data_IF_763171340785
#
_entry.id   IF_763171340785
#
_cell.length_a   1.000
_cell.length_b   1.000
_cell.length_c   1.000
_cell.angle_alpha   90.00
_cell.angle_beta   90.00
_cell.angle_gamma   90.00
#
_symmetry.space_group_name_H-M   'P 1'
#
loop_
_entity.id
_entity.type
_entity.pdbx_description
1 polymer ?
#
# COMPACT_ATOMS: atom_id res chain seq x y z
N UNK A 1 12.89 4.35 -3.41
CA UNK A 1 12.34 4.29 -5.37
C UNK A 1 11.06 3.50 -4.68
N UNK A 2 10.02 3.75 -5.48
CA UNK A 2 8.73 2.87 -4.89
C UNK A 2 8.77 1.53 -5.11
N UNK A 3 8.33 0.70 -3.67
CA UNK A 3 8.17 -0.39 -3.53
C UNK A 3 6.44 -1.08 -3.40
N UNK A 4 5.97 -2.06 -4.43
CA UNK A 4 4.87 -2.90 -3.91
C UNK A 4 4.89 -3.74 -3.76
N UNK A 5 4.23 -4.43 -3.32
CA UNK A 5 4.41 -6.15 -3.01
C UNK A 5 2.53 -6.40 -3.71
N UNK A 6 2.33 -7.53 -4.39
CA UNK A 6 0.85 -7.80 -4.90
C UNK A 6 0.92 -9.45 -4.74
N UNK A 7 -0.10 -9.60 -3.57
CA UNK A 7 -0.30 -11.03 -3.17
C UNK A 7 -1.02 -12.07 -4.40
N UNK A 8 -0.43 -13.02 -4.64
CA UNK A 8 -1.29 -13.85 -5.84
C UNK A 8 -1.77 -15.10 -5.19
N UNK A 9 -2.59 -15.34 -5.32
CA UNK A 9 -4.00 -16.75 -4.59
C UNK A 9 -3.95 -17.72 -5.89
N UNK A 10 -3.38 -17.51 -7.04
CA UNK A 10 -3.64 -18.55 -8.00
C UNK A 10 -2.41 -19.20 -8.19
N UNK A 11 -2.78 -20.25 -8.75
CA UNK A 11 -1.38 -21.48 -8.92
C UNK A 11 -0.84 -20.86 -10.38
N UNK A 12 -0.62 -20.25 -11.00
CA UNK A 12 -0.88 -20.19 -12.27
C UNK A 12 0.72 -19.26 -12.53
N UNK A 13 1.79 -19.60 -12.13
CA UNK A 13 3.12 -19.35 -11.98
C UNK A 13 3.32 -18.46 -13.49
N UNK A 14 3.02 -19.26 -14.52
CA UNK A 14 3.36 -19.51 -16.12
C UNK A 14 2.71 -17.93 -16.30
N UNK A 15 1.65 -17.43 -15.98
CA UNK A 15 0.76 -16.20 -16.09
C UNK A 15 1.80 -15.30 -15.64
N UNK A 16 1.86 -15.09 -14.09
CA UNK A 16 2.65 -13.97 -13.98
C UNK A 16 4.20 -14.17 -14.48
N UNK A 17 4.66 -15.12 -14.74
CA UNK A 17 6.12 -15.17 -15.41
C UNK A 17 5.62 -14.64 -17.09
N UNK A 18 4.71 -15.14 -17.60
CA UNK A 18 4.70 -14.61 -18.87
C UNK A 18 4.36 -13.07 -18.66
N UNK A 19 3.84 -12.40 -18.35
CA UNK A 19 3.36 -10.80 -18.03
C UNK A 19 4.86 -10.33 -17.49
N UNK A 20 5.39 -10.68 -16.69
CA UNK A 20 7.26 -10.53 -16.40
C UNK A 20 7.75 -10.32 -17.60
N UNK A 21 7.70 -11.82 -18.70
CA UNK A 21 8.77 -11.68 -19.76
C UNK A 21 8.20 -10.97 -20.94
N UNK A 22 7.19 -9.71 -20.65
CA UNK A 22 6.52 -9.32 -22.23
C UNK A 22 7.57 -8.70 -22.67
N UNK A 23 8.57 -8.12 -22.21
CA UNK A 23 9.42 -7.43 -23.21
C UNK A 23 10.71 -8.50 -22.91
N UNK A 24 10.84 -8.67 -24.80
CA UNK A 24 12.05 -9.32 -24.82
C UNK A 24 13.22 -8.60 -24.81
N UNK A 25 14.47 -9.00 -24.83
CA UNK A 25 15.58 -8.04 -24.33
C UNK A 25 15.69 -6.92 -23.53
N UNK A 26 14.97 -7.25 -22.08
CA UNK A 26 15.50 -6.65 -20.91
C UNK A 26 15.97 -7.99 -19.66
N UNK A 27 16.56 -7.33 -18.97
CA UNK A 27 17.56 -8.33 -17.97
C UNK A 27 16.78 -9.08 -16.95
N UNK A 28 17.23 -10.02 -17.21
CA UNK A 28 16.72 -11.40 -15.97
C UNK A 28 17.88 -11.30 -15.16
N UNK A 29 16.77 -11.65 -13.64
CA UNK A 29 17.14 -12.23 -12.63
C UNK A 29 16.93 -13.45 -12.02
N UNK A 30 17.51 -14.70 -11.70
CA UNK A 30 16.80 -15.88 -11.38
C UNK A 30 17.78 -15.91 -10.23
N UNK A 31 16.75 -15.85 -8.87
CA UNK A 31 17.48 -16.14 -7.49
C UNK A 31 17.09 -17.44 -6.94
N UNK A 32 17.98 -18.13 -6.15
CA UNK A 32 17.66 -19.71 -5.85
C UNK A 32 16.93 -20.57 -6.85
N UNK A 33 17.45 -20.15 -7.95
CA UNK A 33 16.85 -20.37 -9.76
C UNK A 33 17.67 -21.02 -10.74
N UNK A 34 17.56 -22.01 -11.28
CA UNK A 34 18.96 -22.11 -12.51
C UNK A 34 18.56 -20.79 -13.15
N UNK A 35 19.40 -20.26 -13.58
CA UNK A 35 20.13 -19.18 -14.75
C UNK A 35 19.50 -19.48 -16.30
N UNK A 36 18.53 -18.93 -16.91
CA UNK A 36 17.96 -19.51 -18.19
C UNK A 36 16.54 -18.82 -18.21
N UNK A 37 16.53 -18.23 -19.85
CA UNK A 37 15.34 -17.57 -20.04
C UNK A 37 14.10 -18.90 -20.49
N UNK A 38 14.15 -19.82 -20.28
CA UNK A 38 13.33 -20.88 -20.42
C UNK A 38 12.29 -20.81 -19.31
N UNK A 39 10.81 -20.18 -19.61
CA UNK A 39 10.26 -20.29 -18.52
C UNK A 39 9.62 -21.12 -18.40
N UNK A 40 9.46 -22.37 -19.12
CA UNK A 40 9.28 -23.65 -18.76
C UNK A 40 9.74 -24.56 -17.83
N UNK A 41 11.22 -24.09 -17.52
CA UNK A 41 11.76 -24.78 -16.47
C UNK A 41 11.90 -24.39 -15.29
N UNK A 42 11.83 -22.87 -15.11
CA UNK A 42 11.55 -21.53 -14.47
C UNK A 42 9.77 -22.13 -13.29
N UNK A 43 9.24 -22.47 -14.49
CA UNK A 43 7.63 -22.38 -13.70
C UNK A 43 7.77 -23.69 -13.26
N UNK A 44 8.52 -25.03 -13.63
CA UNK A 44 8.55 -26.02 -12.78
C UNK A 44 9.07 -26.36 -11.65
N UNK A 45 10.37 -24.66 -11.55
CA UNK A 45 10.86 -25.27 -9.75
C UNK A 45 10.02 -24.71 -9.03
N UNK A 46 8.88 -23.47 -9.70
CA UNK A 46 8.57 -22.72 -8.78
C UNK A 46 6.80 -23.81 -8.27
N UNK A 47 6.61 -24.28 -9.44
CA UNK A 47 5.54 -25.32 -9.20
C UNK A 47 5.53 -26.11 -7.93
N UNK A 48 7.12 -26.79 -8.01
CA UNK A 48 7.77 -28.01 -7.28
C UNK A 48 7.84 -27.80 -5.55
N UNK A 49 8.68 -26.46 -5.71
CA UNK A 49 8.59 -25.28 -4.72
C UNK A 49 7.33 -25.03 -3.59
N UNK A 50 6.57 -24.85 -4.66
CA UNK A 50 4.93 -25.16 -3.50
C UNK A 50 4.21 -26.17 -3.49
N UNK A 51 4.36 -27.27 -3.75
CA UNK A 51 4.12 -28.42 -3.02
C UNK A 51 4.64 -28.30 -1.55
N UNK A 52 5.92 -27.84 -0.78
CA UNK A 52 6.28 -27.69 0.25
C UNK A 52 5.08 -26.67 1.31
N UNK A 53 4.56 -25.73 0.40
CA UNK A 53 4.18 -24.82 1.12
C UNK A 53 3.09 -25.73 2.23
N UNK A 54 2.40 -24.60 3.44
CA UNK A 54 1.99 -24.95 4.07
C UNK A 54 0.56 -24.94 3.33
N UNK A 55 -0.33 -25.60 4.25
CA UNK A 55 -1.69 -25.65 3.63
C UNK A 55 -2.76 -24.91 4.30
N UNK A 56 -1.86 -23.91 5.06
CA UNK A 56 -3.07 -22.62 5.63
C UNK A 56 -2.43 -21.59 4.98
N UNK A 57 -1.60 -21.18 4.28
CA UNK A 57 -1.24 -20.23 3.50
C UNK A 57 -2.39 -19.73 2.04
N UNK A 58 -2.64 -18.81 2.19
CA UNK A 58 -3.77 -18.24 1.26
C UNK A 58 -3.10 -17.99 -0.30
N UNK A 59 -1.94 -17.38 -0.09
CA UNK A 59 -0.99 -16.99 -1.48
C UNK A 59 -0.06 -18.43 -2.10
N UNK A 60 -0.17 -17.76 -3.56
CA UNK A 60 1.10 -19.18 -4.06
C UNK A 60 2.48 -18.78 -4.45
N UNK A 61 2.28 -17.14 -4.17
CA UNK A 61 3.44 -16.24 -5.16
C UNK A 61 2.89 -15.08 -4.64
N UNK A 62 3.85 -13.73 -4.58
CA UNK A 62 4.29 -12.43 -4.45
C UNK A 62 4.78 -12.25 -5.85
N UNK A 63 4.19 -10.77 -6.24
CA UNK A 63 4.76 -9.90 -7.14
C UNK A 63 4.93 -8.72 -6.96
N UNK A 64 6.35 -8.36 -6.71
CA UNK A 64 7.38 -7.04 -6.21
C UNK A 64 7.57 -6.59 -7.90
N UNK A 65 7.42 -5.29 -6.95
CA UNK A 65 7.69 -4.31 -8.17
C UNK A 65 8.03 -2.92 -7.61
N UNK A 66 9.47 -2.94 -7.94
CA UNK A 66 10.35 -1.87 -7.83
C UNK A 66 10.52 -0.93 -9.25
N UNK A 67 9.94 0.14 -8.74
CA UNK A 67 9.99 1.71 -9.24
C UNK A 67 10.53 1.93 -9.46
N UNK A 68 11.62 3.09 -9.75
CA UNK A 68 12.67 3.94 -10.18
C UNK A 68 11.73 5.34 -11.10
N UNK A 69 12.46 6.48 -10.82
CA UNK A 69 11.60 7.99 -11.48
C UNK A 69 12.37 8.29 -12.84
N UNK A 70 11.32 8.56 -13.95
CA UNK A 70 11.62 8.76 -15.27
C UNK A 70 12.77 9.73 -15.43
N UNK A 71 13.37 10.47 -14.36
CA UNK A 71 13.72 11.25 -14.27
C UNK A 71 15.22 11.03 -13.57
N UNK A 72 15.46 9.67 -13.28
CA UNK A 72 16.77 8.86 -12.52
C UNK A 72 16.99 8.08 -14.13
N UNK A 73 16.14 7.99 -15.16
CA UNK A 73 16.51 6.85 -15.80
C UNK A 73 17.58 6.54 -16.52
N UNK A 74 18.50 7.84 -16.65
CA UNK A 74 19.77 8.21 -17.13
C UNK A 74 20.95 7.82 -16.80
N UNK A 75 20.77 7.65 -15.47
CA UNK A 75 21.93 6.97 -14.13
C UNK A 75 21.35 5.97 -13.74
N UNK A 76 20.10 5.13 -13.98
CA UNK A 76 19.85 4.04 -13.56
C UNK A 76 20.19 2.67 -14.25
N UNK A 77 21.51 2.28 -14.10
CA UNK A 77 22.51 1.29 -15.35
C UNK A 77 21.74 -0.28 -14.65
N UNK A 78 22.53 -1.22 -15.44
CA UNK A 78 21.85 -2.42 -15.62
C UNK A 78 22.44 -3.06 -14.01
N UNK A 79 23.95 -3.02 -13.92
CA UNK A 79 24.53 -2.92 -12.73
C UNK A 79 23.32 -2.40 -11.51
N UNK A 80 23.34 -1.06 -11.38
CA UNK A 80 22.87 -0.40 -10.02
C UNK A 80 21.47 -1.16 -9.96
N UNK A 81 20.80 -1.71 -11.21
CA UNK A 81 19.16 -2.51 -11.02
C UNK A 81 19.74 -3.91 -10.15
N UNK A 82 20.54 -4.41 -10.70
CA UNK A 82 20.84 -5.89 -10.13
C UNK A 82 21.34 -5.94 -8.72
N UNK A 83 22.14 -4.90 -8.58
CA UNK A 83 22.15 -4.51 -6.80
C UNK A 83 21.74 -4.37 -5.90
N UNK A 84 20.92 -3.33 -6.14
CA UNK A 84 19.11 -2.66 -5.78
C UNK A 84 18.46 -3.96 -5.64
N UNK A 85 18.37 -5.07 -6.65
CA UNK A 85 17.87 -6.47 -6.47
C UNK A 85 17.85 -7.20 -5.39
N UNK A 86 19.24 -7.18 -5.60
CA UNK A 86 19.75 -8.27 -4.56
C UNK A 86 19.54 -7.83 -3.46
N UNK A 87 20.23 -6.97 -2.87
CA UNK A 87 19.87 -5.89 -1.96
C UNK A 87 18.17 -6.02 -1.09
N UNK A 88 17.43 -5.72 -1.79
CA UNK A 88 16.02 -5.74 -2.18
C UNK A 88 15.17 -7.66 -1.36
N UNK A 89 15.57 -8.28 -2.38
CA UNK A 89 15.95 -9.73 -1.58
C UNK A 89 16.56 -10.60 -0.31
N UNK A 90 17.49 -9.75 0.29
CA UNK A 90 18.07 -10.06 1.49
C UNK A 90 17.70 -9.51 2.11
N UNK A 91 16.94 -8.00 2.20
CA UNK A 91 16.36 -7.23 3.27
C UNK A 91 15.07 -7.54 3.33
N UNK A 92 13.95 -8.52 2.29
CA UNK A 92 12.67 -8.57 2.49
C UNK A 92 12.36 -9.70 3.09
N UNK A 93 13.52 -10.09 3.13
CA UNK A 93 13.40 -12.08 3.82
C UNK A 93 13.61 -13.12 2.94
N UNK A 94 13.93 -13.14 1.33
CA UNK A 94 13.28 -13.36 0.52
C UNK A 94 14.87 -14.34 0.28
N UNK A 95 16.27 -14.19 0.97
CA UNK A 95 17.31 -15.24 0.49
C UNK A 95 16.96 -16.29 0.33
N UNK A 96 16.07 -16.83 1.04
CA UNK A 96 15.94 -18.35 0.83
C UNK A 96 14.44 -18.94 0.34
N UNK A 97 13.94 -17.89 -0.58
CA UNK A 97 12.92 -18.03 -1.83
C UNK A 97 13.48 -17.97 -3.11
N UNK A 98 12.35 -18.49 -3.85
CA UNK A 98 12.74 -18.69 -5.14
C UNK A 98 12.19 -17.02 -6.28
N UNK A 99 12.97 -16.70 -6.79
CA UNK A 99 12.82 -15.46 -6.99
C UNK A 99 13.19 -15.47 -8.57
N UNK A 100 12.10 -15.09 -9.64
CA UNK A 100 12.34 -14.71 -10.55
C UNK A 100 11.91 -13.26 -10.97
N UNK A 101 12.33 -12.73 -12.28
CA UNK A 101 12.50 -11.46 -12.43
C UNK A 101 12.76 -10.71 -13.72
N UNK A 102 12.54 -9.63 -14.31
CA UNK A 102 12.62 -8.85 -15.48
C UNK A 102 12.55 -7.56 -15.12
N UNK A 103 13.16 -6.62 -15.98
CA UNK A 103 13.33 -5.33 -16.03
C UNK A 103 12.07 -4.81 -16.78
N UNK A 104 11.47 -4.06 -16.79
CA UNK A 104 10.02 -3.17 -17.50
C UNK A 104 10.88 -1.84 -17.90
N UNK A 105 10.60 -1.30 -19.15
CA UNK A 105 10.77 -0.04 -19.64
C UNK A 105 9.42 0.68 -19.61
N UNK A 106 8.24 0.38 -18.99
CA UNK A 106 7.08 1.31 -19.46
C UNK A 106 7.13 2.01 -19.23
N UNK A 107 6.27 2.91 -20.18
CA UNK A 107 5.91 4.36 -19.89
C UNK A 107 6.50 5.52 -19.14
N UNK A 108 8.40 5.10 -19.72
CA UNK A 108 9.27 6.01 -19.23
C UNK A 108 9.80 5.95 -17.96
N UNK A 109 9.30 4.78 -17.47
CA UNK A 109 10.07 4.53 -15.86
C UNK A 109 10.60 2.97 -15.82
N UNK A 110 11.38 2.82 -15.12
CA UNK A 110 12.61 2.16 -15.29
C UNK A 110 12.11 1.05 -13.88
N UNK A 111 11.22 -0.28 -14.24
CA UNK A 111 10.78 -1.63 -13.33
C UNK A 111 11.33 -2.24 -13.01
N UNK A 112 12.13 -2.75 -11.85
CA UNK A 112 12.15 -4.31 -11.50
C UNK A 112 10.69 -5.21 -11.23
N UNK A 113 10.17 -6.18 -12.03
CA UNK A 113 9.15 -7.09 -11.90
C UNK A 113 9.80 -8.50 -11.33
N UNK A 114 9.92 -8.52 -10.26
CA UNK A 114 9.88 -9.94 -9.29
C UNK A 114 9.02 -10.66 -9.08
N UNK A 115 9.13 -11.81 -9.48
CA UNK A 115 8.28 -12.95 -8.88
C UNK A 115 8.56 -13.82 -7.87
N UNK A 116 8.28 -13.89 -6.45
CA UNK A 116 8.69 -14.59 -5.42
C UNK A 116 7.82 -15.76 -5.11
N UNK A 117 8.44 -16.83 -4.51
CA UNK A 117 7.61 -18.16 -3.85
C UNK A 117 6.48 -17.49 -2.77
N UNK A 118 5.92 -18.56 -2.25
CA UNK A 118 4.91 -18.39 -1.02
C UNK A 118 6.11 -18.88 -0.01
N UNK A 119 6.96 -19.53 -0.02
CA UNK A 119 7.58 -20.48 0.63
C UNK A 119 9.14 -20.82 0.38
N UNK A 120 9.38 -20.84 1.37
CA UNK A 120 11.27 -20.88 1.03
C UNK A 120 11.51 -22.10 0.45
N UNK A 121 12.71 -22.12 -0.22
CA UNK A 121 12.98 -23.40 -0.94
C UNK A 121 13.06 -24.68 0.07
N UNK A 122 12.21 -25.85 -0.65
CA UNK A 122 12.04 -27.47 -0.07
C UNK A 122 11.70 -26.93 1.60
N UNK A 123 10.83 -25.77 2.23
CA UNK A 123 10.46 -25.60 3.18
C UNK A 123 9.31 -25.08 3.41
N UNK A 124 7.82 -25.24 4.71
CA UNK A 124 7.14 -24.69 4.72
C UNK A 124 6.87 -23.12 5.28
N UNK A 125 7.88 -23.00 5.41
CA UNK A 125 8.40 -21.38 6.14
C UNK A 125 7.98 -20.31 5.21
N UNK A 126 6.86 -19.77 4.98
CA UNK A 126 6.46 -18.66 4.12
C UNK A 126 6.58 -16.98 4.82
N UNK A 127 6.48 -16.35 3.30
CA UNK A 127 6.94 -15.14 2.92
C UNK A 127 5.75 -14.26 4.00
N UNK A 128 6.38 -13.91 4.50
CA UNK A 128 5.15 -12.81 5.10
C UNK A 128 6.13 -11.33 5.91
N UNK A 129 5.04 -10.47 5.28
CA UNK A 129 5.52 -8.59 5.75
C UNK A 129 4.54 -7.79 6.48
N UNK A 130 4.55 -7.72 7.04
CA UNK A 130 3.67 -6.94 7.93
C UNK A 130 4.13 -5.27 6.92
N UNK A 131 2.84 -4.58 7.87
CA UNK A 131 2.27 -2.97 7.38
C UNK A 131 3.97 -2.65 7.71
N UNK A 132 3.82 -2.55 8.85
CA UNK A 132 5.19 -2.01 9.44
C UNK A 132 6.27 -2.04 8.91
N UNK A 133 6.54 -3.67 9.31
CA UNK A 133 8.22 -3.97 8.26
C UNK A 133 8.05 -3.82 6.93
N UNK A 134 6.82 -3.98 6.14
CA UNK A 134 7.56 -3.02 4.63
C UNK A 134 7.23 -1.67 4.82
N UNK A 135 7.01 -1.14 5.32
CA UNK A 135 7.46 0.38 5.90
C UNK A 135 8.89 0.80 6.34
N UNK A 136 9.47 0.10 6.84
CA UNK A 136 10.64 -0.26 7.31
C UNK A 136 11.51 -0.01 5.91
N UNK A 137 10.94 -1.59 5.47
CA UNK A 137 12.08 -1.89 4.69
C UNK A 137 12.27 -1.14 3.20
N UNK A 138 11.13 0.49 2.90
CA UNK A 138 10.51 0.87 2.19
C UNK A 138 11.65 2.23 2.31
N UNK A 139 11.99 2.36 4.01
CA UNK A 139 12.68 3.36 3.88
C UNK A 139 14.31 2.84 3.77
N UNK A 140 14.77 1.74 4.51
CA UNK A 140 16.00 1.48 4.17
C UNK A 140 16.25 1.22 2.97
N UNK A 141 15.58 0.82 2.02
CA UNK A 141 15.86 0.28 0.90
C UNK A 141 16.21 1.93 0.15
N UNK A 142 15.39 2.70 0.57
CA UNK A 142 16.18 4.63 0.09
C UNK A 142 17.18 4.81 0.76
N UNK A 143 17.48 4.87 1.89
CA UNK A 143 19.03 5.01 2.86
C UNK A 143 19.97 4.18 2.00
N UNK A 144 20.09 3.40 1.60
CA UNK A 144 20.39 2.04 0.92
C UNK A 144 20.98 2.70 -0.70
N UNK A 145 19.75 3.11 -1.16
CA UNK A 145 20.01 3.85 -2.54
C UNK A 145 20.70 5.43 -2.61
N UNK A 146 20.53 5.83 -1.66
CA UNK A 146 21.28 7.70 -1.15
C UNK A 146 22.78 7.21 -1.00
N UNK A 147 22.52 6.59 -0.08
CA UNK A 147 24.42 6.28 0.33
C UNK A 147 25.07 5.64 -0.81
N UNK A 148 24.59 4.62 -1.78
CA UNK A 148 25.59 3.79 -2.73
C UNK A 148 25.23 4.50 -4.35
N UNK A 149 24.38 4.77 -4.56
CA UNK A 149 23.84 5.77 -5.46
C UNK A 149 23.38 6.98 -5.65
N UNK A 150 24.31 8.33 -4.86
CA UNK A 150 24.09 9.69 -4.81
C UNK A 150 23.69 10.37 -6.14
N UNK A 151 24.22 9.97 -7.29
CA UNK A 151 23.09 10.23 -8.55
C UNK A 151 21.79 9.82 -8.68
N UNK A 152 21.31 8.90 -8.13
CA UNK A 152 20.09 9.09 -8.61
C UNK A 152 19.49 9.93 -7.21
N UNK A 153 17.93 10.43 -8.24
CA UNK A 153 18.23 12.15 -6.74
C UNK A 153 16.49 11.99 -6.48
N UNK A 154 15.51 11.50 -7.53
CA UNK A 154 14.32 11.31 -8.06
C UNK A 154 13.63 10.30 -7.51
N UNK A 155 14.08 9.51 -7.21
CA UNK A 155 13.67 7.94 -6.72
C UNK A 155 13.57 7.70 -4.93
N UNK A 156 12.74 9.11 -4.58
CA UNK A 156 12.79 9.05 -3.00
C UNK A 156 11.14 9.56 -3.12
N UNK A 157 10.39 8.57 -2.43
CA UNK A 157 9.05 8.64 -2.14
C UNK A 157 8.96 8.51 -0.16
N UNK A 158 9.82 7.64 0.72
CA UNK A 158 9.71 7.37 1.61
C UNK A 158 9.94 8.41 2.79
N UNK A 159 11.14 8.28 2.42
CA UNK A 159 12.57 9.08 3.60
C UNK A 159 12.35 10.74 3.63
N UNK A 160 11.44 11.68 2.58
CA UNK A 160 11.05 13.17 2.93
C UNK A 160 9.71 12.83 3.66
N UNK A 161 10.12 13.88 4.85
CA UNK A 161 9.31 14.25 5.68
C UNK A 161 7.85 14.87 5.27
N UNK A 162 8.06 15.28 3.64
CA UNK A 162 6.94 15.44 3.04
C UNK A 162 6.29 14.47 2.06
N UNK A 163 5.79 13.76 3.09
CA UNK A 163 4.12 12.85 1.97
C UNK A 163 4.12 13.26 0.66
N UNK A 164 4.34 13.62 0.18
CA UNK A 164 4.01 13.20 -1.31
C UNK A 164 4.07 11.85 -1.27
N UNK A 165 2.17 11.21 -1.03
CA UNK A 165 1.78 10.21 -1.44
C UNK A 165 1.42 10.49 -2.73
N UNK A 166 1.84 11.12 -3.76
CA UNK A 166 0.94 11.70 -5.09
C UNK A 166 1.78 10.70 -5.91
N UNK A 167 2.63 9.48 -5.41
CA UNK A 167 3.05 8.95 -6.77
C UNK A 167 1.90 7.46 -6.67
N UNK A 168 0.55 7.86 -6.49
CA UNK A 168 -0.71 7.17 -6.10
C UNK A 168 -1.71 8.14 -6.00
N UNK A 169 -1.63 8.97 -5.92
CA UNK A 169 -2.99 10.14 -5.39
C UNK A 169 -3.63 10.53 -6.59
N UNK A 170 -3.01 11.02 -7.83
CA UNK A 170 -3.70 10.99 -8.99
C UNK A 170 -4.68 9.99 -10.04
N UNK A 171 -4.61 8.84 -9.39
CA UNK A 171 -5.17 7.86 -9.84
C UNK A 171 -6.41 7.56 -8.73
N UNK A 172 -6.08 7.76 -7.32
CA UNK A 172 -6.83 7.72 -6.25
C UNK A 172 -7.92 8.69 -6.48
N UNK A 173 -8.83 8.97 -7.71
CA UNK A 173 -10.09 8.69 -7.57
C UNK A 173 -10.64 7.65 -6.58
N UNK A 174 -10.50 7.62 -5.60
CA UNK A 174 -11.50 6.82 -4.55
C UNK A 174 -12.74 7.36 -4.69
N UNK A 175 -13.02 6.58 -5.94
CA UNK A 175 -14.32 6.53 -6.44
C UNK A 175 -14.87 5.79 -5.17
N UNK A 176 -15.89 6.27 -4.42
CA UNK A 176 -16.72 5.61 -3.65
C UNK A 176 -17.61 4.85 -4.15
N UNK A 177 -17.27 3.91 -4.82
CA UNK A 177 -18.97 2.94 -5.16
C UNK A 177 -20.17 3.23 -4.61
N UNK A 178 -21.17 4.10 -5.39
CA UNK A 178 -21.94 4.21 -4.79
C UNK A 178 -22.96 3.21 -4.41
N UNK A 179 -23.78 3.06 -2.97
CA UNK A 179 -24.15 1.82 -2.84
C UNK A 179 -25.47 1.53 -4.47
N UNK A 180 -26.14 0.54 -4.36
CA UNK A 180 -27.25 0.38 -5.34
C UNK A 180 -28.13 2.12 -5.26
N UNK A 181 -28.17 1.82 -4.03
CA UNK A 181 -29.50 3.25 -3.44
C UNK A 181 -28.64 4.61 -3.84
N UNK A 182 -27.56 4.63 -3.19
CA UNK A 182 -27.32 6.07 -3.76
C UNK A 182 -26.28 6.39 -5.04
N UNK A 183 -26.01 5.07 -5.80
CA UNK A 183 -26.80 5.28 -7.64
C UNK A 183 -27.93 5.86 -8.19
N UNK A 184 -29.04 4.99 -7.65
CA UNK A 184 -30.43 5.55 -8.44
C UNK A 184 -30.46 7.36 -7.84
N UNK A 185 -29.95 7.25 -6.11
CA UNK A 185 -30.29 8.90 -5.88
C UNK A 185 -29.58 9.83 -6.97
N UNK A 186 -28.16 9.77 -7.19
CA UNK A 186 -27.91 10.40 -7.56
C UNK A 186 -27.95 11.01 -9.15
N UNK A 187 -28.44 9.65 -9.48
CA UNK A 187 -29.22 9.41 -10.93
C UNK A 187 -30.14 10.35 -11.12
N UNK A 188 -31.03 10.94 -10.17
CA UNK A 188 -32.56 11.38 -9.97
C UNK A 188 -31.54 13.17 -9.72
N UNK A 189 -30.47 13.10 -8.95
CA UNK A 189 -29.54 14.61 -9.28
C UNK A 189 -29.92 15.20 -8.13
N UNK A 190 -30.40 13.87 -6.90
CA UNK A 190 -30.56 14.11 -6.05
C UNK A 190 -28.95 13.71 -4.79
N UNK A 191 -29.05 14.83 -3.63
CA UNK A 191 -27.66 14.75 -2.97
C UNK A 191 -28.20 13.93 -2.06
N UNK A 192 -27.03 12.96 -1.97
CA UNK A 192 -26.66 12.09 -0.83
C UNK A 192 -27.15 12.54 0.51
N UNK A 193 -27.33 11.54 1.63
CA UNK A 193 -27.15 11.83 2.75
C UNK A 193 -25.64 11.97 3.30
N UNK A 194 -24.78 10.98 3.05
CA UNK A 194 -23.75 11.29 3.43
C UNK A 194 -22.93 12.17 2.92
N UNK A 195 -23.07 13.17 1.59
CA UNK A 195 -22.76 13.68 0.85
C UNK A 195 -23.12 15.36 1.88
N UNK A 196 -24.22 15.48 2.66
CA UNK A 196 -24.80 16.39 3.22
C UNK A 196 -23.65 16.29 4.52
N UNK A 197 -23.79 15.24 4.86
CA UNK A 197 -22.78 14.60 6.17
C UNK A 197 -20.96 15.39 5.86
N UNK A 198 -20.69 15.04 4.77
CA UNK A 198 -19.24 15.54 4.46
C UNK A 198 -19.07 16.54 4.47
N UNK A 199 -20.08 17.21 3.85
CA UNK A 199 -20.08 19.41 3.62
C UNK A 199 -20.30 19.89 4.55
N UNK A 200 -21.09 19.47 6.00
CA UNK A 200 -21.31 19.91 7.37
C UNK A 200 -20.04 19.86 7.89
N UNK A 201 -19.61 18.49 7.71
CA UNK A 201 -18.11 18.42 8.54
C UNK A 201 -16.44 19.18 8.05
N UNK A 202 -16.85 19.57 6.68
CA UNK A 202 -15.88 20.35 6.13
C UNK A 202 -16.06 21.72 6.43
N UNK A 203 -17.29 22.17 6.42
CA UNK A 203 -17.84 23.71 7.01
C UNK A 203 -17.36 24.23 8.97
N UNK A 204 -17.72 22.96 9.22
CA UNK A 204 -17.17 22.59 10.82
C UNK A 204 -15.33 22.63 11.05
N UNK A 205 -14.76 21.90 9.68
CA UNK A 205 -13.42 22.03 10.21
C UNK A 205 -13.05 23.44 9.60
N UNK A 206 -13.51 23.96 8.59
CA UNK A 206 -12.98 25.38 7.90
C UNK A 206 -12.77 26.67 9.07
N UNK A 207 -14.49 26.41 9.97
CA UNK A 207 -14.50 27.00 11.02
C UNK A 207 -13.91 26.95 12.76
N UNK A 208 -13.34 25.81 12.46
CA UNK A 208 -12.62 25.01 13.91
C UNK A 208 -10.66 25.40 13.83
N UNK A 209 -10.61 26.66 14.95
CA UNK A 209 -8.66 26.85 15.04
C UNK A 209 -7.82 25.60 15.35
N UNK A 210 -9.03 24.31 15.94
CA UNK A 210 -8.22 23.64 17.01
C UNK A 210 -9.44 22.46 16.71
N UNK A 211 -8.60 21.41 17.10
CA UNK A 211 -9.34 19.45 17.16
C UNK A 211 -10.14 19.53 18.17
N UNK A 212 -9.94 20.21 19.20
CA UNK A 212 -10.81 20.26 20.12
C UNK A 212 -12.28 20.97 19.98
N UNK A 213 -11.82 22.36 19.75
CA UNK A 213 -13.12 23.20 18.79
C UNK A 213 -13.66 22.33 17.96
N UNK A 214 -13.44 21.45 17.16
CA UNK A 214 -13.68 20.88 16.31
C UNK A 214 -14.67 19.72 16.54
N UNK A 215 -14.87 18.75 17.92
CA UNK A 215 -15.11 17.55 18.27
C UNK A 215 -15.98 18.62 19.38
N UNK A 216 -15.76 19.48 19.39
CA UNK A 216 -16.80 20.31 20.39
C UNK A 216 -18.50 20.79 19.63
N UNK A 217 -17.98 21.44 19.01
CA UNK A 217 -19.20 21.76 18.03
C UNK A 217 -19.95 20.78 17.54
N UNK A 218 -18.92 19.35 17.05
CA UNK A 218 -20.09 18.36 16.54
C UNK A 218 -20.73 17.34 18.05
N UNK A 219 -20.18 17.26 19.23
CA UNK A 219 -20.74 17.04 19.83
C UNK A 219 -22.19 17.70 20.48
N UNK A 220 -21.75 19.19 20.29
CA UNK A 220 -22.78 20.00 20.73
C UNK A 220 -23.53 20.10 19.35
N UNK A 221 -23.91 19.64 18.70
CA UNK A 221 -24.80 20.02 17.28
C UNK A 221 -26.05 18.91 17.78
N UNK A 222 -27.55 19.43 17.54
CA UNK A 222 -28.22 18.99 17.78
C UNK A 222 -29.07 17.91 16.72
N UNK A 223 -28.40 17.82 15.50
CA UNK A 223 -28.75 16.77 14.07
C UNK A 223 -27.81 15.51 14.40
N UNK A 224 -26.27 16.16 14.77
CA UNK A 224 -24.94 15.07 14.20
C UNK A 224 -24.19 14.73 15.92
N UNK A 225 -23.67 13.28 15.57
CA UNK A 225 -23.21 13.56 17.02
C UNK A 225 -21.84 12.68 16.62
N UNK A 226 -20.48 12.11 17.19
CA UNK A 226 -20.00 11.15 17.40
C UNK A 226 -20.72 9.90 17.75
N UNK A 227 -20.24 8.68 16.92
CA UNK A 227 -20.38 7.83 17.94
C UNK A 227 -19.30 6.64 18.25
N UNK A 228 -19.11 5.96 19.13
CA UNK A 228 -17.89 5.03 20.03
C UNK A 228 -18.06 3.68 19.76
N UNK A 229 -17.03 3.17 19.66
CA UNK A 229 -16.71 1.86 20.22
C UNK A 229 -15.69 1.48 20.24
N UNK A 230 -15.68 0.56 21.56
CA UNK A 230 -14.29 0.54 22.50
C UNK A 230 -13.64 1.62 22.91
N UNK A 231 -14.63 2.44 22.74
CA UNK A 231 -13.88 3.67 23.54
C UNK A 231 -13.57 4.76 22.84
N UNK A 232 -13.38 4.07 21.18
CA UNK A 232 -12.68 5.36 19.85
C UNK A 232 -13.90 5.77 19.39
N UNK A 233 -13.89 6.95 18.87
CA UNK A 233 -14.57 7.31 17.81
C UNK A 233 -14.73 7.13 16.72
N UNK A 234 -15.68 6.28 16.46
CA UNK A 234 -15.86 5.16 15.14
C UNK A 234 -16.37 5.77 13.55
N UNK A 235 -17.09 7.11 13.73
CA UNK A 235 -18.11 7.58 13.05
C UNK A 235 -18.84 8.88 13.78
N UNK A 236 -19.33 9.31 12.50
CA UNK A 236 -20.64 10.03 13.46
C UNK A 236 -22.37 9.54 12.66
N UNK A 237 -23.04 9.76 13.81
CA UNK A 237 -23.93 9.45 14.09
C UNK A 237 -25.41 10.83 13.69
N UNK A 238 -25.58 10.29 12.71
CA UNK A 238 -27.11 11.25 12.91
C UNK A 238 -28.34 10.77 13.52
N UNK A 239 -28.27 11.82 14.61
CA UNK A 239 -29.29 11.40 16.16
C UNK A 239 -30.77 11.18 14.99
N UNK A 240 -31.09 12.02 14.19
CA UNK A 240 -32.67 12.33 14.03
C UNK A 240 -32.91 10.79 13.33
N UNK A 241 -32.32 10.52 12.55
CA UNK A 241 -32.01 9.26 11.69
C UNK A 241 -31.98 7.88 12.33
N UNK A 242 -31.22 7.86 13.21
CA UNK A 242 -30.43 7.02 13.94
C UNK A 242 -29.63 6.27 13.15
N UNK A 243 -28.73 6.88 12.67
CA UNK A 243 -28.01 6.11 11.19
C UNK A 243 -26.68 6.46 11.75
N UNK A 244 -25.53 5.06 11.60
CA UNK A 244 -24.01 5.63 11.81
C UNK A 244 -23.22 5.48 10.11
N UNK A 245 -22.47 6.56 10.56
CA UNK A 245 -21.70 6.59 8.86
C UNK A 245 -19.84 7.11 9.73
N UNK A 246 -19.41 5.74 9.44
CA UNK A 246 -18.26 5.47 9.83
C UNK A 246 -16.76 6.41 9.41
N UNK A 247 -15.93 6.88 10.29
CA UNK A 247 -15.03 7.84 9.28
C UNK A 247 -14.18 7.69 8.36
N UNK A 248 -14.26 6.21 8.71
CA UNK A 248 -13.01 5.65 7.29
C UNK A 248 -13.99 6.12 5.91
N UNK A 249 -15.33 6.48 5.59
CA UNK A 249 -15.88 6.07 4.55
C UNK A 249 -16.21 7.61 4.60
N UNK A 250 -15.97 8.59 5.46
CA UNK A 250 -16.31 10.08 5.62
C UNK A 250 -15.50 10.55 5.29
N UNK A 251 -13.96 10.41 5.72
CA UNK A 251 -12.82 11.09 5.31
C UNK A 251 -11.94 11.04 4.68
N UNK A 252 -12.92 10.16 3.25
CA UNK A 252 -11.60 10.18 2.81
C UNK A 252 -11.28 11.16 1.86
N UNK A 253 -11.74 12.63 1.94
CA UNK A 253 -10.97 13.65 1.27
C UNK A 253 -9.83 14.22 1.89
N UNK A 254 -9.27 14.53 0.91
CA UNK A 254 -7.95 15.45 1.49
C UNK A 254 -8.32 16.21 2.54
N UNK A 255 -8.97 16.83 2.46
CA UNK A 255 -9.26 18.07 3.77
C UNK A 255 -9.43 17.29 5.34
N UNK A 256 -10.71 16.45 4.71
CA UNK A 256 -11.06 15.66 6.36
C UNK A 256 -9.96 14.64 6.56
N UNK A 257 -9.08 14.35 6.01
CA UNK A 257 -8.05 13.00 6.19
C UNK A 257 -7.13 13.17 7.20
N UNK A 258 -6.81 14.41 7.28
CA UNK A 258 -5.87 14.96 8.58
C UNK A 258 -6.52 14.94 9.89
N UNK A 259 -7.95 15.62 9.61
CA UNK A 259 -8.63 15.82 11.09
C UNK A 259 -8.81 13.90 11.31
N UNK A 260 -9.36 13.30 10.51
CA UNK A 260 -8.97 12.10 10.94
C UNK A 260 -8.23 11.43 11.62
N UNK A 261 -6.71 11.87 11.21
CA UNK A 261 -5.23 11.30 11.70
C UNK A 261 -5.09 11.94 12.92
N UNK A 262 -5.90 13.17 13.15
CA UNK A 262 -5.41 13.69 14.74
C UNK A 262 -6.54 13.17 15.47
N UNK A 263 -7.96 12.88 15.03
CA UNK A 263 -8.82 12.61 16.21
C UNK A 263 -8.41 10.47 16.61
N UNK A 264 -7.95 9.74 15.77
CA UNK A 264 -7.32 8.84 16.20
C UNK A 264 -6.06 8.90 16.91
N UNK A 265 -5.03 10.09 16.41
CA UNK A 265 -3.61 10.05 17.25
C UNK A 265 -4.11 10.24 18.91
N UNK A 266 -5.17 10.86 18.92
CA UNK A 266 -5.74 11.26 20.17
C UNK A 266 -6.46 10.27 21.21
N UNK A 267 -6.96 9.88 20.30
CA UNK A 267 -7.07 8.69 21.40
C UNK A 267 -5.97 7.45 21.94
N UNK A 268 -5.16 7.16 21.23
CA UNK A 268 -3.68 6.80 21.16
C UNK A 268 -2.88 7.55 22.32
N UNK A 269 -3.02 8.66 22.74
CA UNK A 269 -2.40 9.60 23.60
C UNK A 269 -2.85 8.84 24.84
N UNK A 270 -4.38 9.19 24.87
CA UNK A 270 -4.48 9.05 26.29
C UNK A 270 -4.84 7.55 26.75
N UNK A 271 -5.37 6.49 25.59
CA UNK A 271 -4.84 4.84 26.44
C UNK A 271 -3.49 5.07 26.91
N UNK A 272 -2.18 5.86 26.70
CA UNK A 272 -0.77 5.64 26.84
C UNK A 272 -0.51 6.57 28.41
N UNK A 273 -1.34 6.93 28.28
CA UNK A 273 -1.84 7.93 29.84
C UNK A 273 -2.29 7.05 30.71
N UNK A 274 -3.39 6.26 30.51
CA UNK A 274 -3.76 5.61 31.25
C UNK A 274 -3.38 4.25 31.81
N UNK A 275 -2.67 3.91 30.91
CA UNK A 275 -1.43 2.36 31.21
C UNK A 275 -0.81 3.27 32.08
N UNK A 276 -0.30 4.48 32.10
CA UNK A 276 0.82 4.59 33.11
C UNK A 276 0.48 5.04 34.80
N UNK A 277 -1.05 4.93 34.64
CA UNK A 277 -1.61 5.04 35.88
C UNK A 277 -2.45 4.07 36.13
N UNK A 278 -1.82 2.85 35.76
CA UNK A 278 -1.73 1.40 36.52
C UNK A 278 -0.37 1.00 36.53
#
# INVERSE_FOLDING_TARGET
>A
MLIKILSRKNNSFGKLMNYISKEADSQTLCYNLPQTDELNILQQEFIQNNAYRSKGAKNNMYHHILSFSSKDKMVVTPEILHDVALYYINKAGLENHLVYGRVHNDREHIHWHLMSSQNSFHSRKGFRLSKSELKALQVEMEEYTKEHYPQIKHSFAYTTNKRNLTLGLETSKAVIKPTEQEFQITKQGKTTEKEKIIAYLKAIAKQSNSILEFENRITQDSKYGFYSYRDKIHGIMDKEQNKKYRLTTLFKTKELATIYRMLQSKDKIVELQKEKEH
#
